data_IF_598509658189
#
_entry.id   IF_598509658189
#
_cell.length_a   1.000
_cell.length_b   1.000
_cell.length_c   1.000
_cell.angle_alpha   90.00
_cell.angle_beta   90.00
_cell.angle_gamma   90.00
#
_symmetry.space_group_name_H-M   'P 1'
#
loop_
_entity.id
_entity.type
_entity.pdbx_description
1 polymer ?
#
# COMPACT_ATOMS: atom_id res chain seq x y z
N UNK A 1 55.53 47.31 -11.95
CA UNK A 1 53.96 47.07 -12.26
C UNK A 1 53.74 45.88 -11.74
N UNK A 2 52.07 46.05 -11.03
CA UNK A 2 51.56 45.07 -11.21
C UNK A 2 50.38 44.82 -9.66
N UNK A 3 49.63 45.25 -9.90
CA UNK A 3 48.35 45.59 -8.54
C UNK A 3 47.66 44.25 -7.81
N UNK A 4 47.68 43.93 -6.81
CA UNK A 4 47.34 42.76 -6.09
C UNK A 4 45.78 43.38 -5.94
N UNK A 5 45.17 42.36 -6.79
CA UNK A 5 43.34 42.70 -6.06
C UNK A 5 43.08 41.55 -5.05
N UNK A 6 42.89 41.83 -4.00
CA UNK A 6 42.07 41.41 -2.98
C UNK A 6 40.98 41.39 -2.96
N UNK A 7 39.88 39.86 -3.90
CA UNK A 7 38.58 40.01 -4.22
C UNK A 7 38.02 39.65 -2.22
N UNK A 8 37.63 40.42 -1.70
CA UNK A 8 36.86 40.15 -0.56
C UNK A 8 35.38 39.16 -1.20
N UNK A 9 35.67 38.26 -0.62
CA UNK A 9 34.00 37.19 -0.67
C UNK A 9 32.94 37.18 0.29
N UNK A 10 32.24 38.22 0.33
CA UNK A 10 31.44 38.08 1.10
C UNK A 10 30.34 37.33 1.52
N UNK A 11 30.62 35.95 1.82
CA UNK A 11 29.53 34.68 2.08
C UNK A 11 28.46 35.43 3.15
N UNK A 12 27.42 35.28 2.08
CA UNK A 12 25.75 35.50 2.53
C UNK A 12 25.67 34.26 3.48
N UNK A 13 25.53 34.33 4.76
CA UNK A 13 25.47 32.81 5.71
C UNK A 13 23.37 32.97 5.49
N UNK A 14 23.24 32.48 4.48
CA UNK A 14 21.46 31.92 4.64
C UNK A 14 21.06 31.40 5.25
N UNK A 15 20.68 30.83 6.41
CA UNK A 15 20.21 29.97 7.50
C UNK A 15 19.28 29.39 6.59
N UNK A 16 18.96 27.88 5.94
CA UNK A 16 18.36 27.37 6.00
C UNK A 16 17.86 26.71 6.90
N UNK A 17 16.23 26.89 6.59
CA UNK A 17 15.31 26.19 7.83
C UNK A 17 15.27 25.13 7.55
N UNK A 18 15.51 23.71 8.86
CA UNK A 18 15.49 22.45 8.35
C UNK A 18 13.67 21.99 7.89
N UNK A 19 14.20 21.31 7.13
CA UNK A 19 13.05 21.29 6.45
C UNK A 19 12.43 19.78 7.01
N UNK A 20 11.47 19.93 7.38
CA UNK A 20 10.68 19.15 8.33
C UNK A 20 10.79 17.82 7.02
N UNK A 21 11.49 17.04 7.10
CA UNK A 21 11.20 15.77 6.98
C UNK A 21 10.16 14.58 6.81
N UNK A 22 9.17 14.59 5.56
CA UNK A 22 8.49 13.99 5.80
C UNK A 22 8.80 12.22 5.88
N UNK A 23 8.48 11.80 6.89
CA UNK A 23 8.92 10.25 6.73
C UNK A 23 8.25 9.62 5.17
N UNK A 24 8.71 9.03 4.55
CA UNK A 24 7.97 8.21 3.56
C UNK A 24 6.80 7.18 4.18
N UNK A 25 5.81 7.17 3.92
CA UNK A 25 5.03 6.12 3.71
C UNK A 25 5.65 4.76 3.55
N UNK A 26 5.38 4.14 4.09
CA UNK A 26 5.21 2.54 4.39
C UNK A 26 4.56 1.27 3.79
N UNK A 27 4.31 0.77 2.97
CA UNK A 27 3.16 0.13 2.52
C UNK A 27 3.89 -1.51 2.03
N UNK A 28 2.82 -2.10 1.72
CA UNK A 28 3.49 -3.35 1.14
C UNK A 28 3.09 -3.65 -0.21
N UNK A 29 4.17 -4.41 -1.17
CA UNK A 29 3.41 -5.25 -2.49
C UNK A 29 2.92 -6.60 -1.81
N UNK A 30 2.01 -7.35 -2.65
CA UNK A 30 1.68 -8.97 -2.88
C UNK A 30 2.21 -9.56 -3.67
N UNK A 31 3.32 -10.64 -3.86
CA UNK A 31 3.34 -10.90 -5.21
C UNK A 31 3.28 -12.60 -5.00
N UNK A 32 3.01 -13.05 -6.50
CA UNK A 32 2.80 -14.54 -6.05
C UNK A 32 4.28 -15.56 -6.65
N UNK A 33 4.65 -16.49 -6.02
CA UNK A 33 6.18 -16.98 -5.91
C UNK A 33 6.10 -17.54 -7.17
N UNK A 34 7.45 -17.95 -7.68
CA UNK A 34 7.74 -19.06 -8.47
C UNK A 34 7.57 -20.89 -8.03
N UNK A 35 6.78 -21.15 -8.60
CA UNK A 35 6.25 -22.53 -8.64
C UNK A 35 6.11 -23.93 -9.40
N UNK A 36 6.10 -24.62 -8.68
CA UNK A 36 5.37 -26.06 -9.92
C UNK A 36 4.17 -25.41 -10.37
N UNK A 37 3.88 -24.65 -11.20
CA UNK A 37 2.39 -24.18 -11.78
C UNK A 37 1.93 -25.89 -11.93
N UNK A 38 2.35 -26.38 -13.13
CA UNK A 38 1.67 -27.65 -13.69
C UNK A 38 1.34 -28.53 -12.42
N UNK A 39 1.51 -29.02 -11.67
CA UNK A 39 1.31 -29.72 -10.36
C UNK A 39 -0.08 -29.00 -9.80
N UNK A 40 0.19 -27.56 -9.57
CA UNK A 40 -0.80 -26.89 -9.01
C UNK A 40 -2.32 -26.78 -9.56
N UNK A 41 -2.10 -26.06 -10.85
CA UNK A 41 -3.26 -26.76 -11.79
C UNK A 41 -3.84 -27.96 -11.92
N UNK A 42 -3.40 -28.94 -12.37
CA UNK A 42 -3.89 -30.47 -12.21
C UNK A 42 -4.82 -30.74 -11.00
N UNK A 43 -3.87 -30.37 -9.46
CA UNK A 43 -4.72 -30.37 -8.46
C UNK A 43 -6.03 -29.49 -8.38
N UNK A 44 -6.12 -28.23 -8.94
CA UNK A 44 -7.46 -27.47 -9.12
C UNK A 44 -8.21 -27.84 -9.49
N UNK A 45 -7.77 -28.64 -10.95
CA UNK A 45 -8.87 -29.47 -12.10
C UNK A 45 -9.56 -30.45 -11.06
N UNK A 46 -8.53 -31.08 -10.05
CA UNK A 46 -9.29 -32.68 -9.86
C UNK A 46 -10.25 -32.04 -8.52
N UNK A 47 -9.45 -31.00 -7.92
CA UNK A 47 -11.15 -30.75 -6.61
C UNK A 47 -12.29 -29.94 -7.25
N UNK A 48 -11.96 -29.34 -8.57
CA UNK A 48 -13.12 -28.56 -9.09
C UNK A 48 -14.15 -28.91 -10.05
N UNK A 49 -13.69 -30.51 -10.48
CA UNK A 49 -14.64 -31.10 -11.15
C UNK A 49 -15.06 -32.36 -10.48
N UNK A 50 -16.47 -31.95 -10.92
CA UNK A 50 -17.22 -33.00 -9.94
C UNK A 50 -17.14 -34.50 -10.06
N UNK A 51 -16.67 -35.24 -11.67
CA UNK A 51 -16.52 -36.24 -11.80
C UNK A 51 -15.42 -36.86 -11.22
N UNK A 52 -14.39 -35.97 -10.63
CA UNK A 52 -13.22 -36.61 -9.72
C UNK A 52 -13.70 -36.58 -8.62
N UNK A 53 -12.64 -38.30 -7.82
CA UNK A 53 -13.09 -38.51 -6.51
C UNK A 53 -12.54 -37.37 -5.39
N UNK A 54 -11.87 -36.60 -5.95
CA UNK A 54 -10.85 -35.36 -5.44
C UNK A 54 -12.23 -34.28 -5.32
N UNK A 55 -13.40 -34.12 -5.87
CA UNK A 55 -14.13 -33.19 -6.10
C UNK A 55 -14.78 -32.41 -4.57
N UNK A 56 -14.39 -31.29 -4.24
CA UNK A 56 -14.56 -30.03 -2.88
C UNK A 56 -13.21 -30.83 -1.85
N UNK A 57 -12.50 -31.95 -1.90
CA UNK A 57 -11.53 -32.11 -1.23
C UNK A 57 -9.95 -31.42 -1.04
N UNK A 58 -10.01 -29.80 -0.69
CA UNK A 58 -8.82 -29.25 -0.57
C UNK A 58 -8.25 -29.65 0.12
N UNK A 59 -6.59 -29.08 -0.42
CA UNK A 59 -5.91 -29.59 0.96
C UNK A 59 -5.82 -28.16 2.10
N UNK A 60 -5.06 -28.61 3.07
CA UNK A 60 -4.88 -27.12 4.11
C UNK A 60 -3.22 -26.63 3.65
N UNK A 61 -3.38 -25.28 4.01
CA UNK A 61 -1.73 -24.73 3.73
C UNK A 61 -0.43 -25.29 3.86
N UNK A 62 -0.48 -26.27 4.75
CA UNK A 62 1.05 -26.81 4.75
C UNK A 62 1.04 -28.02 3.78
N UNK A 63 0.04 -28.44 3.60
CA UNK A 63 0.15 -29.69 2.38
C UNK A 63 0.79 -28.86 1.07
N UNK A 64 -0.32 -28.02 0.80
CA UNK A 64 -0.16 -26.85 -0.58
C UNK A 64 1.28 -26.40 -0.26
N UNK A 65 1.53 -25.82 0.98
CA UNK A 65 3.14 -25.29 0.72
C UNK A 65 4.31 -26.54 0.40
N UNK A 66 4.11 -27.75 0.65
CA UNK A 66 4.69 -29.03 0.35
C UNK A 66 4.77 -29.53 -0.62
N UNK A 67 3.68 -29.21 -1.56
CA UNK A 67 3.48 -30.21 -2.82
C UNK A 67 3.07 -28.81 -4.10
N UNK A 68 2.73 -27.75 -3.84
CA UNK A 68 2.39 -26.56 -4.88
C UNK A 68 3.25 -25.30 -4.70
N UNK A 69 3.32 -25.40 -3.26
CA UNK A 69 4.37 -24.10 -3.12
C UNK A 69 5.80 -23.88 -3.09
N UNK A 70 6.23 -22.26 -3.54
CA UNK A 70 7.48 -22.48 -3.84
C UNK A 70 8.51 -22.83 -2.47
N UNK A 71 10.06 -23.33 -3.19
CA UNK A 71 10.56 -23.99 -2.78
C UNK A 71 11.35 -23.03 -1.92
N UNK A 72 12.09 -23.87 -0.79
CA UNK A 72 12.92 -22.85 0.48
C UNK A 72 14.07 -21.77 -0.60
N UNK A 73 15.14 -22.59 -1.63
CA UNK A 73 15.62 -22.25 -2.53
C UNK A 73 14.88 -20.76 -3.06
N UNK A 74 13.75 -20.78 -3.40
CA UNK A 74 12.98 -19.90 -3.98
C UNK A 74 12.85 -18.80 -3.44
N UNK A 75 12.61 -18.91 -1.72
CA UNK A 75 12.11 -18.09 -0.93
C UNK A 75 13.22 -17.71 -0.37
N UNK A 76 14.30 -18.25 -0.03
CA UNK A 76 15.62 -17.69 0.06
C UNK A 76 16.53 -16.72 -1.13
N UNK A 77 16.34 -17.00 -2.35
CA UNK A 77 16.17 -16.22 -3.45
C UNK A 77 15.58 -14.31 -3.39
N UNK A 78 14.31 -14.96 -3.08
CA UNK A 78 13.13 -13.91 -3.02
C UNK A 78 14.67 -12.74 -1.66
N UNK A 79 14.76 -13.23 -0.58
CA UNK A 79 14.53 -12.30 0.76
C UNK A 79 16.01 -11.82 0.07
N UNK A 80 17.01 -12.86 -0.24
CA UNK A 80 18.30 -11.78 -0.65
C UNK A 80 18.12 -10.87 -1.54
N UNK A 81 17.44 -10.93 -2.73
CA UNK A 81 17.37 -10.21 -3.69
C UNK A 81 16.38 -8.80 -3.13
N UNK A 82 15.53 -9.05 -2.17
CA UNK A 82 14.31 -7.76 -1.91
C UNK A 82 15.29 -7.14 -0.99
N UNK A 83 16.44 -7.91 0.32
CA UNK A 83 16.91 -7.12 0.67
C UNK A 83 17.81 -5.88 0.27
N UNK A 84 18.24 -6.26 -1.20
CA UNK A 84 19.55 -5.24 -1.84
C UNK A 84 18.48 -4.25 -1.89
N UNK A 85 17.01 -4.17 -2.34
CA UNK A 85 16.09 -3.06 -2.29
C UNK A 85 15.70 -2.34 -1.56
N UNK A 86 16.29 -2.66 -0.10
CA UNK A 86 15.57 -2.30 1.07
C UNK A 86 13.97 -2.47 1.32
N UNK A 87 13.91 -4.11 0.41
CA UNK A 87 12.66 -4.54 1.11
C UNK A 87 12.21 -5.71 2.41
N UNK A 88 11.16 -5.97 3.47
CA UNK A 88 11.43 -7.06 3.99
C UNK A 88 9.97 -7.95 3.28
N UNK A 89 10.81 -9.10 3.43
CA UNK A 89 9.88 -10.17 2.84
C UNK A 89 9.39 -10.95 3.96
N UNK A 90 7.82 -10.97 3.88
CA UNK A 90 6.78 -12.04 4.70
C UNK A 90 6.07 -12.69 3.40
N UNK A 91 6.54 -14.21 4.16
CA UNK A 91 5.74 -15.63 3.00
C UNK A 91 4.84 -16.04 3.90
N UNK A 92 3.60 -15.79 3.17
CA UNK A 92 2.55 -16.80 3.72
C UNK A 92 2.98 -18.33 3.91
N UNK A 93 1.75 -19.01 4.43
CA UNK A 93 2.04 -20.35 5.18
C UNK A 93 1.55 -21.75 3.79
N UNK A 94 1.61 -20.98 2.83
CA UNK A 94 0.96 -21.63 1.61
C UNK A 94 2.69 -21.69 0.73
N UNK A 95 3.13 -20.23 0.76
CA UNK A 95 4.50 -20.37 0.14
C UNK A 95 4.15 -20.11 -1.28
N UNK A 96 2.84 -19.70 -1.64
CA UNK A 96 2.38 -19.13 -2.87
C UNK A 96 2.27 -17.77 -2.88
N UNK A 97 2.34 -17.05 -1.87
CA UNK A 97 2.48 -15.50 -1.75
C UNK A 97 3.46 -15.01 -0.90
N UNK A 98 4.21 -13.83 -1.49
CA UNK A 98 4.54 -13.09 -0.14
C UNK A 98 4.07 -11.75 -0.35
N UNK A 99 4.47 -10.89 0.56
CA UNK A 99 4.23 -9.77 1.30
C UNK A 99 5.49 -8.67 1.38
N UNK A 100 5.97 -8.42 0.57
CA UNK A 100 6.92 -7.33 0.34
C UNK A 100 6.68 -5.45 0.82
N UNK A 101 7.21 -5.80 1.87
CA UNK A 101 7.54 -4.13 2.75
C UNK A 101 8.32 -3.38 2.85
N UNK A 102 8.12 -1.64 2.36
CA UNK A 102 9.14 -1.02 2.47
C UNK A 102 7.95 0.59 2.36
N UNK A 103 8.64 1.50 2.55
CA UNK A 103 8.83 2.75 1.76
C UNK A 103 8.88 2.93 0.19
N UNK A 104 7.30 4.06 0.12
CA UNK A 104 6.94 4.02 -1.16
C UNK A 104 8.11 4.31 -2.16
N UNK A 105 9.21 5.03 -2.22
CA UNK A 105 10.44 5.40 -2.72
C UNK A 105 11.34 4.37 -3.25
N UNK A 106 10.92 3.13 -2.39
CA UNK A 106 11.41 1.90 -2.28
C UNK A 106 10.91 1.44 -3.15
N UNK A 107 9.58 0.77 -3.14
CA UNK A 107 8.75 0.22 -4.06
C UNK A 107 9.09 0.47 -5.48
N UNK A 108 8.98 1.78 -5.59
CA UNK A 108 8.84 2.45 -6.75
C UNK A 108 9.95 2.04 -7.98
N UNK A 109 11.32 2.01 -6.88
CA UNK A 109 11.99 1.82 -7.85
C UNK A 109 12.72 0.41 -7.78
N UNK A 110 11.76 -0.45 -6.90
CA UNK A 110 12.69 -2.22 -7.12
C UNK A 110 11.20 -2.32 -8.16
N UNK A 111 9.94 -1.88 -8.54
CA UNK A 111 8.92 -2.47 -9.42
C UNK A 111 8.84 -1.42 -10.61
N UNK A 112 9.51 -0.57 -10.78
CA UNK A 112 9.64 0.42 -11.93
C UNK A 112 8.14 1.42 -11.89
N UNK A 113 7.82 1.27 -11.10
CA UNK A 113 6.13 2.18 -11.10
C UNK A 113 6.43 3.67 -10.80
N UNK A 114 5.28 4.16 -10.68
CA UNK A 114 5.17 5.50 -9.78
C UNK A 114 3.46 5.19 -8.88
N UNK A 115 3.64 5.58 -7.52
CA UNK A 115 2.54 5.22 -6.58
C UNK A 115 2.03 6.60 -6.30
N UNK A 116 0.92 6.39 -6.22
CA UNK A 116 -0.32 7.53 -5.80
C UNK A 116 -1.04 7.00 -4.88
N UNK A 117 -1.29 8.21 -3.36
CA UNK A 117 -2.15 8.41 -3.17
C UNK A 117 -3.59 8.23 -3.63
N UNK A 118 -4.95 7.31 -3.56
CA UNK A 118 -5.97 7.33 -4.19
C UNK A 118 -6.95 7.08 -3.12
N UNK A 119 -8.10 7.91 -3.63
CA UNK A 119 -9.30 7.86 -2.62
C UNK A 119 -10.51 6.84 -3.32
N UNK A 120 -10.61 6.18 -3.20
CA UNK A 120 -12.00 4.98 -3.49
C UNK A 120 -13.14 5.44 -2.96
N UNK A 121 -14.00 6.08 -3.39
CA UNK A 121 -15.28 6.14 -3.24
C UNK A 121 -16.53 5.26 -2.97
N UNK A 122 -15.98 3.83 -3.63
CA UNK A 122 -16.89 2.95 -3.88
C UNK A 122 -16.81 1.99 -2.71
N UNK A 123 -15.32 2.10 -1.48
CA UNK A 123 -15.09 1.72 -0.52
C UNK A 123 -15.12 2.70 0.92
N UNK A 124 -15.60 4.05 0.30
CA UNK A 124 -14.83 4.71 1.38
C UNK A 124 -13.29 4.85 1.81
N UNK A 125 -12.37 4.91 1.01
CA UNK A 125 -11.15 4.07 1.44
C UNK A 125 -9.73 5.05 0.73
N UNK A 126 -9.12 5.13 1.62
CA UNK A 126 -7.91 5.87 1.14
C UNK A 126 -6.66 4.74 0.50
N UNK A 127 -6.06 4.72 -0.25
CA UNK A 127 -5.27 3.39 -0.87
C UNK A 127 -4.06 4.08 -1.52
N UNK A 128 -2.74 2.89 -1.89
CA UNK A 128 -1.79 3.14 -2.60
C UNK A 128 -2.19 2.64 -4.20
N UNK A 129 -2.39 3.09 -5.06
CA UNK A 129 -2.34 2.15 -6.44
C UNK A 129 -0.97 3.17 -7.22
N UNK A 130 -0.57 1.70 -8.31
CA UNK A 130 0.09 2.61 -9.28
C UNK A 130 -0.29 3.78 -10.38
N UNK A 131 0.16 4.62 -10.37
CA UNK A 131 -0.06 5.54 -11.14
C UNK A 131 -0.54 4.88 -12.49
N UNK A 132 -1.68 5.63 -13.38
CA UNK A 132 -1.95 5.46 -14.62
C UNK A 132 -2.09 3.55 -14.99
N UNK A 133 -2.52 3.04 -13.58
CA UNK A 133 -2.88 1.14 -14.06
C UNK A 133 -1.42 0.51 -14.87
N UNK A 134 -0.37 1.12 -14.86
CA UNK A 134 1.30 0.87 -15.00
C UNK A 134 1.33 -0.47 -14.35
N UNK A 135 1.54 -1.96 -15.31
CA UNK A 135 2.13 -2.92 -14.74
C UNK A 135 3.41 -2.71 -14.10
N UNK A 136 3.51 -3.15 -12.82
CA UNK A 136 4.74 -3.40 -12.06
C UNK A 136 5.64 -4.25 -12.75
N UNK A 137 7.17 -3.58 -13.30
CA UNK A 137 8.18 -4.46 -13.53
C UNK A 137 9.28 -4.42 -12.60
N UNK A 138 9.44 -5.47 -11.68
CA UNK A 138 10.16 -6.01 -10.83
C UNK A 138 11.75 -5.88 -11.42
N UNK A 139 12.45 -5.35 -10.71
CA UNK A 139 14.32 -5.34 -10.47
C UNK A 139 14.65 -6.52 -11.42
N UNK A 140 15.61 -6.44 -12.24
CA UNK A 140 16.03 -7.80 -12.91
C UNK A 140 15.86 -8.94 -11.67
N UNK A 141 16.91 -8.80 -10.70
CA UNK A 141 17.60 -9.64 -9.33
C UNK A 141 15.89 -10.16 -8.90
N UNK A 142 15.11 -9.72 -8.99
CA UNK A 142 13.60 -9.90 -8.54
C UNK A 142 12.68 -10.78 -9.28
N UNK A 143 12.92 -10.32 -10.65
CA UNK A 143 11.91 -11.30 -11.39
C UNK A 143 12.33 -12.64 -11.33
N UNK A 144 13.58 -12.94 -11.36
CA UNK A 144 13.90 -14.56 -11.54
C UNK A 144 12.27 -15.75 -10.08
N UNK A 145 12.16 -14.64 -9.23
CA UNK A 145 11.58 -15.25 -7.85
C UNK A 145 10.18 -15.10 -8.25
N UNK A 146 10.03 -13.80 -8.91
CA UNK A 146 8.15 -13.71 -8.60
C UNK A 146 7.84 -13.89 -10.21
N UNK A 147 6.68 -14.57 -9.89
CA UNK A 147 5.64 -15.16 -11.00
C UNK A 147 4.80 -13.64 -11.70
N UNK A 148 3.95 -13.51 -10.39
CA UNK A 148 2.70 -12.40 -10.83
C UNK A 148 2.95 -11.56 -9.48
N UNK A 149 1.96 -10.37 -9.62
CA UNK A 149 2.33 -8.93 -8.83
C UNK A 149 0.90 -8.71 -8.60
N UNK A 150 0.53 -8.20 -7.37
CA UNK A 150 -0.61 -7.56 -7.48
C UNK A 150 -0.68 -6.12 -7.16
N UNK A 151 -1.39 -5.29 -7.89
CA UNK A 151 -0.55 -3.56 -8.08
C UNK A 151 -1.44 -2.72 -7.24
N UNK A 152 -2.38 -3.68 -6.04
CA UNK A 152 -3.28 -2.60 -5.64
C UNK A 152 -3.38 -3.12 -4.44
N UNK A 153 -3.13 -1.84 -3.67
CA UNK A 153 -3.10 -1.81 -1.92
C UNK A 153 -3.96 -0.73 -1.45
N UNK A 154 -5.55 -1.28 -0.87
CA UNK A 154 -6.38 -0.30 -0.56
C UNK A 154 -6.44 -0.72 0.80
N UNK A 155 -6.28 0.20 2.35
CA UNK A 155 -6.55 0.09 3.37
C UNK A 155 -8.10 0.46 3.87
N UNK A 156 -8.78 0.24 4.05
CA UNK A 156 -10.07 0.20 4.98
C UNK A 156 -9.85 1.54 5.72
N UNK A 157 -10.70 2.87 6.11
CA UNK A 157 -10.72 3.52 7.19
C UNK A 157 -11.21 2.43 8.22
N UNK A 158 -10.41 2.44 9.64
CA UNK A 158 -11.23 1.88 10.55
C UNK A 158 -12.11 3.34 10.88
N UNK A 159 -13.40 3.33 10.71
CA UNK A 159 -14.04 4.32 11.33
C UNK A 159 -13.72 4.13 12.37
N UNK A 160 -13.47 5.83 12.79
CA UNK A 160 -13.09 6.04 14.43
C UNK A 160 -14.33 6.32 15.18
N UNK A 161 -14.81 5.72 16.19
CA UNK A 161 -15.99 5.80 16.48
C UNK A 161 -15.77 7.15 17.66
N UNK A 162 -16.44 8.06 17.19
CA UNK A 162 -16.41 9.04 17.87
C UNK A 162 -16.66 10.77 17.09
N UNK A 163 -16.22 10.79 15.75
CA UNK A 163 -16.74 11.72 14.85
C UNK A 163 -18.14 12.48 14.40
N UNK A 164 -19.04 10.98 14.61
CA UNK A 164 -20.68 11.54 14.36
C UNK A 164 -21.09 11.70 15.29
N UNK A 165 -20.46 11.97 16.77
CA UNK A 165 -21.45 12.08 18.35
C UNK A 165 -20.80 13.64 18.57
N UNK A 166 -20.32 14.50 17.72
CA UNK A 166 -19.93 15.61 17.84
C UNK A 166 -20.46 16.31 16.85
N UNK A 167 -21.20 15.91 16.02
CA UNK A 167 -22.40 16.90 15.24
C UNK A 167 -23.66 16.82 15.78
N UNK A 168 -23.67 16.37 16.57
CA UNK A 168 -25.57 16.40 17.30
C UNK A 168 -25.39 17.20 18.35
N UNK A 169 -24.40 17.44 18.74
CA UNK A 169 -24.48 18.40 20.15
C UNK A 169 -24.70 19.95 20.08
N UNK A 170 -24.63 20.15 18.62
CA UNK A 170 -24.24 21.99 18.77
C UNK A 170 -25.66 22.55 18.70
N UNK A 171 -26.90 22.01 18.32
CA UNK A 171 -28.12 22.75 18.03
C UNK A 171 -29.18 23.08 18.89
N UNK A 172 -28.81 23.33 20.22
CA UNK A 172 -30.05 23.46 20.97
C UNK A 172 -29.59 24.40 22.23
N UNK A 173 -29.43 25.99 21.90
CA UNK A 173 -29.54 26.87 23.02
C UNK A 173 -29.24 28.34 21.90
N UNK A 174 -30.44 29.16 21.05
CA UNK A 174 -30.80 30.16 20.90
C UNK A 174 -32.68 30.37 20.35
N UNK A 175 -33.54 30.36 21.77
CA UNK A 175 -34.81 31.20 21.49
C UNK A 175 -35.00 31.72 22.42
N UNK A 176 -34.32 32.68 22.94
CA UNK A 176 -35.06 33.68 24.14
C UNK A 176 -34.36 34.72 23.66
N UNK A 177 -35.30 36.06 22.66
CA UNK A 177 -35.37 36.98 22.97
C UNK A 177 -36.40 37.91 22.21
N UNK A 178 -37.12 38.30 23.14
CA UNK A 178 -37.97 39.90 22.88
C UNK A 178 -38.80 40.04 21.35
N UNK A 179 -39.64 39.72 21.14
CA UNK A 179 -40.64 40.71 19.89
C UNK A 179 -41.78 41.24 21.00
N UNK A 180 -41.30 42.41 21.52
CA UNK A 180 -42.69 43.56 21.92
C UNK A 180 -42.30 44.65 21.08
N UNK A 181 -43.16 45.25 20.41
CA UNK A 181 -43.35 46.57 19.56
C UNK A 181 -45.30 46.04 18.43
N UNK A 182 -46.15 46.07 19.08
CA UNK A 182 -46.61 47.92 18.77
C UNK A 182 -47.43 47.63 17.31
N UNK A 183 -48.54 48.25 16.89
CA UNK A 183 -49.84 48.58 17.49
C UNK A 183 -50.77 48.41 17.19
N UNK A 184 -51.91 49.34 17.24
CA UNK A 184 -53.24 50.17 17.05
C UNK A 184 -53.79 49.40 15.52
N UNK A 185 -54.71 48.72 15.24
CA UNK A 185 -56.14 49.38 15.19
C UNK A 185 -56.72 49.60 14.30
N UNK A 186 -58.07 49.18 13.70
CA UNK A 186 -58.79 49.97 12.56
C UNK A 186 -60.26 49.09 12.79
N UNK A 187 -61.34 49.76 13.30
CA UNK A 187 -62.68 49.46 12.89
C UNK A 187 -62.90 50.87 12.20
#
# INVERSE_FOLDING_TARGET
MRRIIALACCALLVGAAPAIATRPHTISFYVGLRRPEAAARAAFTAVSDPASQRYRRFDGAGAVARRYGATAATVAGLRRAARRHGLRVGVDRSRLFARLTAPVPRLERAFGVRIVHAYDNDTLSFGWTVAGGAAPRPARDLRPWIREIVGSYTRSQRRTPGAAARASGGGARSATRASARGGAGAA
#
